data_IF_991280564262
#
_entry.id   IF_991280564262
#
_cell.length_a   1.000
_cell.length_b   1.000
_cell.length_c   1.000
_cell.angle_alpha   90.00
_cell.angle_beta   90.00
_cell.angle_gamma   90.00
#
_symmetry.space_group_name_H-M   'P 1'
#
loop_
_entity.id
_entity.type
_entity.pdbx_description
1 polymer ?
#
# COMPACT_ATOMS: atom_id res chain seq x y z
N UNK A 1 -27.97 -3.49 36.90
CA UNK A 1 -27.43 -3.15 35.04
C UNK A 1 -26.83 -4.02 34.93
N UNK A 2 -27.66 -4.26 33.63
CA UNK A 2 -27.48 -5.37 32.65
C UNK A 2 -27.09 -5.19 31.78
N UNK A 3 -25.53 -5.95 31.59
CA UNK A 3 -24.91 -5.67 30.22
C UNK A 3 -25.69 -6.07 28.95
N UNK A 4 -25.53 -4.96 28.03
CA UNK A 4 -26.03 -5.12 26.77
C UNK A 4 -25.60 -5.86 25.60
N UNK A 5 -24.37 -7.04 25.98
CA UNK A 5 -23.94 -7.71 25.50
C UNK A 5 -24.74 -9.08 25.75
N UNK A 6 -25.19 -9.92 24.73
CA UNK A 6 -25.57 -11.41 24.60
C UNK A 6 -25.21 -12.04 25.63
N UNK A 7 -25.03 -13.17 25.97
CA UNK A 7 -24.77 -14.19 27.07
C UNK A 7 -24.15 -15.26 26.22
N UNK A 8 -22.97 -15.32 25.56
CA UNK A 8 -22.34 -16.04 24.83
C UNK A 8 -22.63 -17.67 25.19
N UNK A 9 -23.02 -18.41 24.93
CA UNK A 9 -22.90 -19.67 24.89
C UNK A 9 -21.21 -20.48 25.22
N UNK A 10 -21.06 -21.13 25.89
CA UNK A 10 -19.91 -21.84 26.11
C UNK A 10 -19.25 -22.65 24.52
N UNK A 11 -17.87 -21.85 23.60
CA UNK A 11 -17.86 -22.55 22.74
C UNK A 11 -17.90 -24.21 22.43
N UNK A 12 -18.48 -24.71 21.96
CA UNK A 12 -18.30 -25.99 21.68
C UNK A 12 -16.79 -26.99 20.90
N UNK A 13 -16.18 -27.78 21.10
CA UNK A 13 -15.05 -27.82 21.18
C UNK A 13 -15.22 -28.36 19.33
N UNK A 14 -15.25 -27.84 18.28
CA UNK A 14 -14.98 -27.97 17.18
C UNK A 14 -13.49 -28.36 16.77
N UNK A 15 -13.47 -29.83 15.83
CA UNK A 15 -11.98 -30.48 15.26
C UNK A 15 -11.81 -29.07 13.76
N UNK A 16 -10.90 -28.81 13.97
CA UNK A 16 -10.31 -27.53 12.93
C UNK A 16 -10.70 -28.43 11.62
N UNK A 17 -9.85 -29.38 11.41
CA UNK A 17 -9.91 -29.91 10.61
C UNK A 17 -11.44 -30.06 9.98
N UNK A 18 -12.26 -30.33 10.54
CA UNK A 18 -13.74 -30.45 9.99
C UNK A 18 -14.36 -29.23 9.44
N UNK A 19 -13.91 -28.12 9.95
CA UNK A 19 -13.97 -26.30 9.90
C UNK A 19 -13.36 -26.31 8.74
N UNK A 20 -12.53 -26.58 8.11
CA UNK A 20 -11.68 -26.62 7.06
C UNK A 20 -11.78 -27.33 5.58
N UNK A 21 -12.56 -28.39 6.02
CA UNK A 21 -13.21 -29.50 5.22
C UNK A 21 -13.60 -28.88 4.25
N UNK A 22 -13.38 -29.13 2.85
CA UNK A 22 -13.96 -28.83 1.46
C UNK A 22 -15.74 -29.18 1.88
N UNK A 23 -15.89 -30.62 2.14
CA UNK A 23 -17.18 -30.73 2.60
C UNK A 23 -18.28 -29.67 3.06
N UNK A 24 -17.89 -29.44 4.35
CA UNK A 24 -18.94 -28.02 5.21
C UNK A 24 -18.44 -26.76 4.13
N UNK A 25 -17.38 -26.49 3.57
CA UNK A 25 -17.40 -25.67 2.70
C UNK A 25 -18.65 -25.45 1.42
N UNK A 26 -18.90 -26.46 0.96
CA UNK A 26 -19.98 -27.01 -0.35
C UNK A 26 -21.14 -26.49 0.50
N UNK A 27 -21.52 -27.23 1.25
CA UNK A 27 -22.53 -27.59 2.51
C UNK A 27 -23.04 -25.79 2.65
N UNK A 28 -22.27 -25.12 3.25
CA UNK A 28 -22.38 -23.58 3.38
C UNK A 28 -22.69 -22.96 2.10
N UNK A 29 -22.47 -23.39 1.42
CA UNK A 29 -22.72 -22.45 -0.26
C UNK A 29 -23.82 -23.36 -0.67
N UNK A 30 -24.20 -24.35 -1.04
CA UNK A 30 -25.43 -25.11 -1.20
C UNK A 30 -26.45 -24.27 -0.20
N UNK A 31 -26.37 -24.23 1.38
CA UNK A 31 -27.30 -23.89 1.74
C UNK A 31 -27.42 -22.30 1.56
N UNK A 32 -27.02 -21.16 0.93
CA UNK A 32 -26.82 -19.97 0.58
C UNK A 32 -27.81 -19.55 -0.65
N UNK A 33 -27.23 -21.00 -1.34
CA UNK A 33 -28.38 -21.27 -3.25
C UNK A 33 -29.66 -21.28 -2.58
N UNK A 34 -30.13 -21.56 -1.34
CA UNK A 34 -31.40 -22.60 -1.45
C UNK A 34 -32.79 -21.30 -0.57
N UNK A 35 -31.62 -20.38 -0.03
CA UNK A 35 -32.16 -18.96 0.47
C UNK A 35 -32.77 -18.41 -0.73
N UNK A 36 -34.00 -17.59 -0.63
CA UNK A 36 -34.66 -17.12 -2.01
C UNK A 36 -34.21 -15.86 -1.40
N UNK A 37 -33.74 -15.16 -2.65
CA UNK A 37 -33.62 -13.51 -2.50
C UNK A 37 -34.87 -12.45 -1.72
N UNK A 38 -34.29 -11.65 -0.61
CA UNK A 38 -34.73 -10.89 -0.38
C UNK A 38 -35.11 -9.40 -0.78
N UNK A 39 -36.06 -9.10 -1.04
CA UNK A 39 -36.73 -7.74 -2.42
C UNK A 39 -35.76 -6.48 -1.88
N UNK A 40 -34.78 -6.14 -3.14
CA UNK A 40 -34.56 -4.37 -2.76
C UNK A 40 -35.47 -3.62 -2.93
N UNK A 41 -35.42 -2.84 -1.93
CA UNK A 41 -36.87 -1.78 -1.71
C UNK A 41 -35.37 -0.46 -2.23
N UNK A 42 -36.21 -0.02 -2.94
CA UNK A 42 -35.51 1.24 -4.17
C UNK A 42 -35.33 2.57 -3.16
N UNK A 43 -34.08 2.94 -2.76
CA UNK A 43 -34.54 4.33 -2.65
C UNK A 43 -33.70 5.05 -3.36
N UNK A 44 -34.37 6.73 -3.39
CA UNK A 44 -34.51 7.83 -3.84
C UNK A 44 -33.48 8.46 -4.05
N UNK A 45 -33.12 9.58 -4.78
CA UNK A 45 -31.83 10.52 -5.24
C UNK A 45 -31.70 11.40 -3.88
N UNK A 46 -30.86 11.23 -3.28
CA UNK A 46 -30.49 12.14 -2.01
C UNK A 46 -29.16 12.74 -2.84
N UNK A 47 -28.93 14.18 -2.29
CA UNK A 47 -28.35 15.65 -3.33
C UNK A 47 -27.02 15.73 -2.57
N UNK A 48 -26.10 15.82 -2.73
CA UNK A 48 -24.57 16.09 -2.34
C UNK A 48 -24.52 16.98 -1.59
N UNK A 49 -24.22 17.26 -0.65
CA UNK A 49 -23.87 18.52 0.33
C UNK A 49 -22.28 18.93 -0.43
N UNK A 50 -21.83 20.34 -0.19
CA UNK A 50 -21.02 20.05 -0.55
C UNK A 50 -18.93 19.71 0.07
N UNK A 51 -17.88 20.02 -0.65
CA UNK A 51 -16.91 19.48 0.59
C UNK A 51 -16.24 20.65 1.43
N UNK A 52 -16.24 20.16 3.04
CA UNK A 52 -15.62 21.00 4.23
C UNK A 52 -13.79 21.55 3.46
N UNK A 53 -13.41 22.77 3.68
CA UNK A 53 -12.07 23.34 4.06
C UNK A 53 -11.50 22.21 4.61
N UNK A 54 -10.16 22.42 3.93
CA UNK A 54 -8.74 21.35 4.29
C UNK A 54 -8.43 21.73 6.46
N UNK A 55 -8.93 20.56 7.31
CA UNK A 55 -7.97 20.95 8.45
C UNK A 55 -7.20 20.73 7.97
N UNK A 56 -5.64 20.99 8.93
CA UNK A 56 -4.31 21.12 9.10
C UNK A 56 -4.23 19.89 9.31
N UNK A 57 -3.85 18.70 8.33
CA UNK A 57 -2.91 17.37 8.85
C UNK A 57 -2.41 17.10 10.10
N UNK A 58 -2.74 16.99 11.31
CA UNK A 58 -1.25 17.10 12.51
C UNK A 58 -0.34 15.63 11.92
N UNK A 59 0.81 16.21 11.48
CA UNK A 59 2.01 15.09 11.04
C UNK A 59 2.21 14.35 12.21
N UNK A 60 2.15 12.99 11.87
CA UNK A 60 2.98 12.22 13.06
C UNK A 60 4.18 12.01 12.64
N UNK A 61 4.71 13.37 13.31
CA UNK A 61 6.42 13.27 13.56
C UNK A 61 5.88 12.64 15.32
N UNK A 62 6.52 11.52 14.96
CA UNK A 62 7.55 10.67 16.33
C UNK A 62 8.89 11.37 16.21
N UNK A 63 9.06 12.50 16.94
CA UNK A 63 9.87 13.17 17.43
C UNK A 63 10.71 12.06 18.55
N UNK A 64 11.80 11.42 17.90
CA UNK A 64 12.81 10.76 18.44
C UNK A 64 13.28 12.16 19.53
N UNK A 65 12.92 11.52 20.84
CA UNK A 65 14.03 12.31 21.35
C UNK A 65 15.15 12.22 22.15
N UNK A 66 16.55 13.06 21.71
CA UNK A 66 17.53 12.28 21.89
C UNK A 66 18.16 12.89 23.32
N UNK A 67 17.44 12.79 24.64
CA UNK A 67 16.95 13.52 25.78
C UNK A 67 17.30 12.50 26.89
N UNK A 68 17.33 11.06 27.21
CA UNK A 68 17.64 10.61 27.88
C UNK A 68 19.08 9.90 27.93
N UNK A 69 20.11 10.93 28.45
CA UNK A 69 21.42 10.93 29.06
C UNK A 69 22.05 10.90 30.20
N UNK A 70 21.68 9.60 30.78
CA UNK A 70 22.78 9.66 32.06
C UNK A 70 21.74 9.65 33.19
N UNK A 71 21.67 9.35 34.20
CA UNK A 71 21.30 9.62 35.41
C UNK A 71 22.53 8.31 35.94
N UNK A 72 23.73 8.66 36.69
CA UNK A 72 24.55 7.62 37.03
C UNK A 72 24.58 7.72 38.65
N UNK A 73 24.27 6.33 39.11
CA UNK A 73 24.17 5.69 40.50
C UNK A 73 22.87 5.64 41.49
N UNK A 74 22.30 4.53 41.61
CA UNK A 74 21.56 4.35 43.16
C UNK A 74 21.57 2.85 43.03
N UNK A 75 22.40 2.11 44.02
CA UNK A 75 22.43 0.66 44.03
C UNK A 75 20.87 0.11 44.79
N UNK A 76 20.31 -1.07 44.35
CA UNK A 76 19.22 -1.72 44.47
C UNK A 76 19.77 -3.31 44.72
N UNK A 77 20.19 -3.96 45.54
CA UNK A 77 20.57 -5.67 45.06
C UNK A 77 19.30 -6.29 45.36
N UNK A 78 19.30 -7.11 43.42
CA UNK A 78 18.25 -8.01 44.07
C UNK A 78 19.08 -9.68 43.08
N UNK A 79 18.06 -10.51 43.32
CA UNK A 79 19.29 -11.73 42.65
C UNK A 79 18.89 -12.08 41.68
N UNK A 80 20.61 -11.99 41.17
CA UNK A 80 20.74 -12.32 39.65
C UNK A 80 20.21 -13.84 39.31
N UNK A 81 19.63 -13.79 37.82
CA UNK A 81 19.03 -15.00 37.08
C UNK A 81 19.05 -14.63 35.72
N UNK A 82 20.74 -14.23 35.14
CA UNK A 82 20.80 -14.42 33.91
C UNK A 82 20.81 -13.21 32.79
N UNK A 83 20.85 -12.19 33.15
CA UNK A 83 21.57 -11.34 31.47
C UNK A 83 22.83 -12.23 31.02
N UNK A 84 22.51 -13.14 30.28
CA UNK A 84 23.13 -13.43 28.93
C UNK A 84 23.19 -12.69 28.82
N UNK A 85 24.16 -11.30 28.31
CA UNK A 85 24.07 -10.56 27.37
C UNK A 85 24.37 -11.43 26.04
N UNK A 86 23.49 -11.58 25.52
CA UNK A 86 23.19 -12.47 24.41
C UNK A 86 23.96 -11.37 23.63
N UNK A 87 24.93 -11.36 23.30
CA UNK A 87 25.62 -10.77 22.36
C UNK A 87 25.41 -11.19 20.87
N UNK A 88 24.41 -10.76 20.15
CA UNK A 88 23.70 -11.07 18.99
C UNK A 88 25.12 -11.23 18.22
N UNK A 89 25.52 -12.28 17.45
CA UNK A 89 26.71 -12.63 17.16
C UNK A 89 26.37 -11.78 15.71
N UNK A 90 27.68 -11.25 15.20
CA UNK A 90 27.97 -10.22 14.65
C UNK A 90 27.41 -10.39 12.49
N UNK A 91 27.88 -11.99 12.86
CA UNK A 91 27.30 -13.07 11.45
C UNK A 91 25.80 -12.38 11.65
N UNK A 92 24.79 -12.57 12.51
CA UNK A 92 23.61 -12.14 12.44
C UNK A 92 22.82 -11.41 12.23
N UNK A 93 24.02 -10.66 12.42
CA UNK A 93 23.44 -9.09 12.57
C UNK A 93 23.84 -8.65 10.90
N UNK A 94 24.68 -8.93 10.52
CA UNK A 94 24.78 -8.63 9.19
C UNK A 94 24.01 -9.18 7.84
N UNK A 95 23.61 -10.65 8.79
CA UNK A 95 22.97 -11.43 7.43
C UNK A 95 21.46 -10.60 7.47
N UNK A 96 20.57 -9.83 8.42
CA UNK A 96 19.83 -9.31 8.43
C UNK A 96 20.12 -8.18 7.48
N UNK A 97 21.37 -7.14 8.06
CA UNK A 97 21.58 -6.11 6.86
C UNK A 97 21.24 -6.47 5.42
N UNK A 98 22.24 -7.45 5.12
CA UNK A 98 21.92 -8.35 3.92
C UNK A 98 20.80 -8.87 3.45
N UNK A 99 19.88 -9.03 3.78
CA UNK A 99 18.76 -9.39 4.09
C UNK A 99 17.40 -7.89 3.36
N UNK A 100 17.91 -7.45 4.32
CA UNK A 100 17.06 -6.15 4.00
C UNK A 100 17.72 -5.41 2.65
N UNK A 101 18.78 -5.30 2.56
CA UNK A 101 19.49 -4.78 1.34
C UNK A 101 19.18 -5.35 0.46
N UNK A 102 18.86 -6.53 -0.19
CA UNK A 102 18.25 -7.20 -1.05
C UNK A 102 17.27 -6.70 -1.26
N UNK A 103 16.13 -6.78 -0.25
CA UNK A 103 14.66 -6.38 -0.05
C UNK A 103 14.73 -4.66 -0.79
N UNK A 104 15.77 -3.80 -0.41
CA UNK A 104 15.31 -2.77 -1.16
C UNK A 104 16.01 -2.36 -2.19
N UNK A 105 16.64 -3.64 -2.98
CA UNK A 105 17.35 -3.59 -4.26
C UNK A 105 16.00 -4.24 -5.03
N UNK A 106 15.03 -4.58 -4.44
CA UNK A 106 13.98 -5.72 -5.25
C UNK A 106 13.19 -4.26 -5.35
N UNK A 107 12.57 -3.73 -4.52
CA UNK A 107 11.66 -2.70 -4.29
C UNK A 107 11.87 -1.51 -5.13
N UNK A 108 13.37 -0.87 -4.81
CA UNK A 108 14.09 0.20 -5.74
C UNK A 108 13.74 -0.38 -7.51
N UNK A 109 13.73 -1.74 -7.81
CA UNK A 109 13.67 -1.85 -9.23
C UNK A 109 12.18 -1.91 -9.54
N UNK A 110 11.30 -2.11 -8.44
CA UNK A 110 9.57 -2.16 -8.93
C UNK A 110 9.73 0.08 -9.12
N UNK A 111 10.27 0.40 -7.95
CA UNK A 111 10.09 1.82 -8.00
C UNK A 111 10.49 2.48 -9.14
N UNK A 112 11.38 2.31 -10.02
CA UNK A 112 11.68 2.87 -10.89
C UNK A 112 11.02 2.20 -12.26
N UNK A 113 10.57 1.31 -12.11
CA UNK A 113 9.94 0.84 -13.35
C UNK A 113 8.28 1.52 -13.37
N UNK A 114 7.70 1.48 -12.04
CA UNK A 114 6.45 2.42 -11.59
C UNK A 114 6.40 3.83 -11.88
N UNK A 115 7.99 4.47 -11.32
CA UNK A 115 8.27 6.07 -12.54
C UNK A 115 8.03 6.31 -13.96
N UNK A 116 8.84 4.97 -14.70
CA UNK A 116 9.17 5.15 -15.73
C UNK A 116 7.87 5.01 -16.30
N UNK A 117 6.44 4.23 -15.71
CA UNK A 117 5.34 3.71 -16.40
C UNK A 117 4.61 5.33 -16.22
N UNK A 118 4.76 5.92 -15.15
CA UNK A 118 3.73 7.47 -15.17
C UNK A 118 4.48 7.96 -15.70
N UNK A 119 5.85 8.34 -16.00
CA UNK A 119 6.35 9.60 -16.82
C UNK A 119 5.96 9.24 -18.30
N UNK A 120 6.07 8.29 -18.61
CA UNK A 120 5.41 7.67 -20.49
C UNK A 120 4.01 8.48 -20.63
N UNK A 121 3.17 7.91 -19.69
CA UNK A 121 1.73 8.57 -19.43
C UNK A 121 1.72 9.99 -19.66
N UNK A 122 2.29 10.46 -19.21
CA UNK A 122 2.50 11.76 -18.52
C UNK A 122 3.06 12.44 -19.81
N UNK A 123 3.98 12.21 -20.54
CA UNK A 123 4.26 12.81 -21.97
C UNK A 123 3.39 12.25 -23.01
N UNK A 124 2.61 10.63 -23.11
CA UNK A 124 1.50 11.02 -24.10
C UNK A 124 0.54 11.90 -23.89
N UNK A 125 -0.07 12.46 -22.18
CA UNK A 125 -1.25 13.49 -22.29
C UNK A 125 -0.50 14.48 -23.00
N UNK A 126 0.93 15.26 -22.54
CA UNK A 126 1.11 16.73 -22.96
C UNK A 126 1.56 16.21 -25.03
N UNK A 127 1.73 15.30 -25.38
CA UNK A 127 1.44 14.92 -26.80
C UNK A 127 0.17 14.95 -27.40
N UNK A 128 -0.78 14.68 -26.43
CA UNK A 128 -2.41 14.93 -27.24
C UNK A 128 -2.73 16.24 -26.82
N UNK A 129 -2.42 16.62 -25.61
CA UNK A 129 -2.76 18.24 -25.51
C UNK A 129 -2.09 19.37 -26.40
N UNK A 130 -0.66 19.23 -26.64
CA UNK A 130 -0.11 19.87 -27.67
C UNK A 130 -0.37 19.86 -29.05
N UNK A 131 -0.65 18.50 -29.48
CA UNK A 131 -1.51 18.05 -30.84
C UNK A 131 -2.91 19.22 -30.66
N UNK A 132 -3.50 18.73 -29.30
CA UNK A 132 -5.45 19.22 -29.28
C UNK A 132 -4.96 20.74 -29.41
N UNK A 133 -3.87 21.77 -29.05
CA UNK A 133 -3.61 23.53 -29.31
C UNK A 133 -2.92 23.58 -30.85
N UNK A 134 -2.72 22.66 -30.83
CA UNK A 134 -1.55 22.82 -32.30
C UNK A 134 -2.39 22.80 -33.57
N UNK A 135 -4.05 22.14 -33.48
CA UNK A 135 -4.66 21.80 -34.39
C UNK A 135 -4.47 23.11 -35.69
N UNK A 136 -5.31 24.01 -35.50
CA UNK A 136 -5.33 24.67 -36.59
C UNK A 136 -4.92 25.79 -36.48
N UNK A 137 -3.77 26.15 -35.61
CA UNK A 137 -3.04 27.70 -35.13
C UNK A 137 -1.76 27.98 -36.32
N UNK A 138 -1.59 29.32 -36.96
CA UNK A 138 -0.89 29.01 -37.86
C UNK A 138 0.87 29.23 -36.85
N UNK A 139 0.78 29.51 -35.63
CA UNK A 139 2.03 29.09 -34.42
C UNK A 139 1.74 28.08 -33.93
N UNK A 140 3.01 27.33 -33.99
CA UNK A 140 2.71 26.14 -33.00
C UNK A 140 3.53 26.24 -31.72
N UNK A 141 2.73 25.74 -30.82
CA UNK A 141 3.74 25.56 -29.51
C UNK A 141 4.01 24.13 -29.05
N UNK A 142 5.49 23.90 -28.49
CA UNK A 142 5.71 22.51 -28.27
C UNK A 142 6.23 22.61 -26.77
N UNK A 143 5.66 21.29 -26.08
CA UNK A 143 5.60 20.71 -24.76
C UNK A 143 6.63 19.83 -24.42
N UNK A 144 7.73 19.44 -25.48
CA UNK A 144 8.89 18.63 -25.51
C UNK A 144 9.82 19.04 -24.01
N UNK A 145 10.23 19.89 -23.43
CA UNK A 145 10.84 20.99 -22.67
C UNK A 145 10.23 20.26 -20.99
N UNK A 146 8.88 19.93 -21.54
CA UNK A 146 8.65 19.44 -20.04
C UNK A 146 8.27 17.79 -20.21
N UNK A 147 8.95 17.44 -20.88
CA UNK A 147 8.90 15.33 -21.01
C UNK A 147 9.56 15.11 -19.73
N UNK A 148 8.94 13.95 -19.29
CA UNK A 148 9.87 13.75 -18.07
C UNK A 148 10.79 12.21 -18.61
N UNK A 149 10.39 11.47 -19.58
CA UNK A 149 11.30 10.81 -20.05
C UNK A 149 12.49 10.68 -20.54
N UNK A 150 13.69 10.46 -20.77
CA UNK A 150 14.65 10.89 -21.51
C UNK A 150 14.92 10.61 -22.83
N UNK A 151 14.93 11.66 -24.08
CA UNK A 151 14.82 10.57 -25.09
C UNK A 151 15.16 9.43 -25.56
N UNK A 152 16.23 9.39 -25.21
CA UNK A 152 17.08 7.84 -25.01
C UNK A 152 16.47 6.60 -24.70
N UNK A 153 15.60 6.86 -23.50
CA UNK A 153 14.92 5.55 -23.30
C UNK A 153 13.11 5.34 -24.36
N UNK A 154 13.21 6.31 -25.17
CA UNK A 154 11.95 6.51 -25.93
C UNK A 154 12.56 5.13 -27.42
N UNK A 155 11.92 4.17 -26.79
CA UNK A 155 11.99 3.17 -28.32
C UNK A 155 11.48 4.30 -29.38
N UNK A 156 11.98 4.05 -30.38
CA UNK A 156 11.14 4.61 -31.72
C UNK A 156 9.94 3.79 -32.00
N UNK A 157 9.19 4.19 -31.90
CA UNK A 157 8.04 3.08 -32.34
C UNK A 157 7.86 3.78 -33.99
N UNK A 158 8.60 4.99 -34.20
CA UNK A 158 8.54 5.56 -35.59
C UNK A 158 8.91 5.65 -36.73
N UNK A 159 10.27 4.40 -36.55
CA UNK A 159 10.59 3.61 -37.27
C UNK A 159 9.93 2.24 -38.05
N UNK A 160 8.66 2.04 -37.54
CA UNK A 160 8.11 0.31 -37.85
C UNK A 160 7.00 0.90 -39.13
N UNK A 161 6.68 2.49 -39.82
CA UNK A 161 5.88 2.76 -40.42
C UNK A 161 6.23 3.15 -41.57
N UNK A 162 7.41 2.53 -42.64
CA UNK A 162 7.35 2.82 -43.80
C UNK A 162 8.46 1.43 -44.29
N UNK A 163 7.88 0.64 -45.06
CA UNK A 163 7.88 -0.47 -45.94
C UNK A 163 7.13 -0.54 -46.74
N UNK A 164 8.01 -0.07 -48.22
CA UNK A 164 6.73 -0.21 -49.51
C UNK A 164 6.27 -0.63 -49.99
#
# INVERSE_FOLDING_TARGET
MTSPWAQIAAPTAVDLQEIMSEEFARGLQEQEHEQPSRPVKKAAPVQLPAPPPPEPVAGSSRAIDPGLLLDPFEEGPGPSSRCVEDVIPEDVLRAIEEADQKQLESDVAIAKLLQAQFDSEYDEQLKREENQRNKNSSVKISLKNYRMVPEELLYDEEDQAEVP
#
